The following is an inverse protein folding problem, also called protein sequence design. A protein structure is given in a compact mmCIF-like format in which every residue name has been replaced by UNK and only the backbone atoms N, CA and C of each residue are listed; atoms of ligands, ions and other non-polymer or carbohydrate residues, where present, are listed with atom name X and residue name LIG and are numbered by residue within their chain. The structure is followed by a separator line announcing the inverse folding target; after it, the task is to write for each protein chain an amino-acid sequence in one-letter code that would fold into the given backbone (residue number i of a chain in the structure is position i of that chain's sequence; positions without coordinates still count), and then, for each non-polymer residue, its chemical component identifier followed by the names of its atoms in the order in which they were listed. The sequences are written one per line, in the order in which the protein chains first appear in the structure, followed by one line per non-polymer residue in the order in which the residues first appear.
data_IF_312695097576
#
_entry.id   IF_312695097576
#
_cell.length_a   1.000
_cell.length_b   1.000
_cell.length_c   1.000
_cell.angle_alpha   90.00
_cell.angle_beta   90.00
_cell.angle_gamma   90.00
#
_symmetry.space_group_name_H-M   'P 1'
#
loop_
_entity.id
_entity.type
_entity.pdbx_description
1 polymer ?
#
# COMPACT_ATOMS: atom_id res chain seq x y z
N UNK A 1 -22.67 -17.36 -11.67
CA UNK A 1 -21.18 -17.03 -11.30
C UNK A 1 -21.01 -17.39 -12.13
N UNK A 2 -19.52 -16.45 -12.78
CA UNK A 2 -18.83 -17.51 -14.48
C UNK A 2 -17.75 -18.21 -13.65
N UNK A 3 -17.95 -19.60 -14.38
CA UNK A 3 -17.16 -21.12 -13.58
C UNK A 3 -15.77 -20.60 -14.52
N UNK A 4 -14.60 -19.95 -13.49
CA UNK A 4 -13.05 -19.79 -13.85
C UNK A 4 -12.42 -21.26 -13.84
N UNK A 5 -11.89 -21.73 -14.83
CA UNK A 5 -11.10 -23.16 -14.80
C UNK A 5 -9.26 -22.71 -14.30
N UNK A 6 -8.79 -22.54 -13.40
CA UNK A 6 -7.86 -21.94 -13.28
C UNK A 6 -6.37 -22.66 -13.10
N UNK A 7 -7.45 -24.16 -12.82
CA UNK A 7 -6.51 -25.81 -12.71
C UNK A 7 -7.15 -26.89 -13.25
N UNK A 8 -6.22 -27.21 -13.79
CA UNK A 8 -7.00 -28.64 -14.90
C UNK A 8 -7.34 -29.75 -13.82
N UNK A 9 -8.44 -30.16 -13.92
CA UNK A 9 -8.98 -30.98 -12.68
C UNK A 9 -8.43 -32.88 -12.61
N UNK A 10 -7.37 -32.72 -13.46
CA UNK A 10 -6.99 -34.21 -13.94
C UNK A 10 -5.63 -34.11 -13.43
N UNK A 11 -4.40 -32.81 -13.04
CA UNK A 11 -3.61 -33.34 -13.14
C UNK A 11 -3.09 -31.94 -12.41
N UNK A 12 -3.62 -31.07 -12.03
CA UNK A 12 -3.83 -29.92 -11.00
C UNK A 12 -2.76 -28.66 -11.69
N UNK A 13 -2.26 -28.79 -13.06
CA UNK A 13 -1.36 -27.80 -13.89
C UNK A 13 -2.13 -26.82 -14.06
N UNK A 14 -1.63 -25.22 -14.29
CA UNK A 14 -2.25 -24.39 -14.83
C UNK A 14 -2.79 -24.24 -16.23
N UNK A 15 -3.82 -23.98 -16.07
CA UNK A 15 -5.06 -24.02 -17.46
C UNK A 15 -4.78 -22.75 -18.35
N UNK A 16 -5.00 -22.64 -19.38
CA UNK A 16 -4.84 -21.92 -20.36
C UNK A 16 -5.87 -20.99 -21.13
N UNK A 17 -6.41 -20.09 -21.38
CA UNK A 17 -7.52 -19.89 -22.52
C UNK A 17 -6.78 -19.96 -24.12
N UNK A 18 -7.45 -20.31 -24.70
CA UNK A 18 -7.07 -20.04 -26.06
C UNK A 18 -7.97 -19.72 -27.45
N UNK A 19 -9.37 -19.62 -26.91
CA UNK A 19 -10.15 -19.21 -27.56
C UNK A 19 -11.17 -18.36 -27.13
N UNK A 20 -11.38 -17.08 -27.58
CA UNK A 20 -12.46 -16.06 -27.08
C UNK A 20 -13.55 -16.12 -28.03
N UNK A 21 -14.98 -16.12 -28.02
CA UNK A 21 -16.36 -16.04 -28.59
C UNK A 21 -16.76 -15.31 -29.10
N UNK A 22 -17.01 -14.38 -29.50
CA UNK A 22 -18.09 -13.37 -29.58
C UNK A 22 -19.48 -13.49 -30.52
N UNK A 23 -20.73 -13.90 -29.50
CA UNK A 23 -21.83 -14.48 -30.56
C UNK A 23 -22.23 -13.22 -30.87
N UNK A 24 -21.95 -12.57 -30.78
CA UNK A 24 -23.12 -11.38 -31.41
C UNK A 24 -22.13 -10.98 -32.70
N UNK A 25 -21.39 -11.02 -33.86
CA UNK A 25 -20.44 -11.01 -34.53
C UNK A 25 -19.61 -11.43 -34.91
N UNK A 26 -19.65 -13.15 -34.71
CA UNK A 26 -19.22 -14.15 -34.65
C UNK A 26 -17.76 -14.57 -35.16
N UNK A 27 -17.04 -13.15 -34.35
CA UNK A 27 -15.57 -12.88 -34.04
C UNK A 27 -14.84 -14.34 -32.93
N UNK A 28 -13.62 -14.96 -34.04
CA UNK A 28 -13.32 -15.76 -32.90
C UNK A 28 -11.75 -15.15 -33.03
N UNK A 29 -11.55 -15.20 -31.34
CA UNK A 29 -10.20 -14.93 -31.25
C UNK A 29 -9.08 -16.01 -30.67
N UNK A 30 -8.19 -16.30 -31.92
CA UNK A 30 -7.20 -17.68 -31.20
C UNK A 30 -6.01 -17.09 -30.44
N UNK A 31 -5.57 -17.55 -29.25
CA UNK A 31 -4.27 -17.22 -28.88
C UNK A 31 -3.77 -18.13 -27.31
N UNK A 32 -2.64 -17.91 -26.96
CA UNK A 32 -2.98 -18.04 -25.76
C UNK A 32 -2.86 -16.97 -24.62
N UNK A 33 -3.53 -17.40 -23.90
CA UNK A 33 -4.35 -16.24 -22.95
C UNK A 33 -4.33 -16.80 -21.39
N UNK A 34 -2.90 -16.13 -20.61
CA UNK A 34 -2.95 -16.72 -19.42
C UNK A 34 -4.34 -16.08 -18.68
N UNK A 35 -4.81 -17.39 -17.98
CA UNK A 35 -6.11 -16.66 -17.26
C UNK A 35 -5.65 -15.47 -15.94
N UNK A 36 -4.28 -15.43 -15.20
CA UNK A 36 -4.16 -14.90 -14.92
C UNK A 36 -4.03 -13.15 -15.33
N UNK A 37 -3.46 -12.77 -16.73
CA UNK A 37 -3.40 -11.63 -17.60
C UNK A 37 -4.75 -11.39 -17.28
N UNK A 38 -6.29 -11.67 -17.29
CA UNK A 38 -7.20 -11.12 -17.09
C UNK A 38 -7.80 -10.24 -16.59
N UNK A 39 -6.84 -9.56 -15.81
CA UNK A 39 -7.29 -8.39 -14.74
C UNK A 39 -6.70 -7.92 -13.74
N UNK A 40 -6.94 -6.67 -12.99
CA UNK A 40 -6.15 -6.30 -12.25
C UNK A 40 -6.32 -6.73 -11.23
N UNK A 41 -6.86 -7.87 -10.74
CA UNK A 41 -7.65 -8.27 -9.41
C UNK A 41 -7.48 -10.05 -9.54
N UNK A 42 -6.54 -10.43 -11.08
CA UNK A 42 -6.69 -11.69 -10.92
C UNK A 42 -5.76 -12.78 -9.70
N UNK A 43 -4.18 -12.11 -9.06
CA UNK A 43 -3.43 -12.53 -8.73
C UNK A 43 -4.33 -12.82 -7.28
N UNK A 44 -5.51 -12.22 -7.14
CA UNK A 44 -6.27 -12.04 -5.73
C UNK A 44 -7.27 -13.78 -5.95
N UNK A 45 -6.32 -14.47 -4.52
CA UNK A 45 -7.13 -15.25 -4.02
C UNK A 45 -9.19 -15.36 -4.37
N UNK A 46 -10.18 -16.33 -3.54
CA UNK A 46 -11.40 -16.03 -3.49
C UNK A 46 -12.04 -15.34 -2.24
N UNK A 47 -10.92 -15.84 -1.29
CA UNK A 47 -11.13 -14.86 0.38
C UNK A 47 -10.76 -13.41 -0.10
N UNK A 48 -9.57 -12.90 -0.81
CA UNK A 48 -9.24 -11.71 -1.05
C UNK A 48 -10.59 -10.69 -1.96
N UNK A 49 -11.08 -11.12 -3.09
CA UNK A 49 -12.03 -11.25 -3.84
C UNK A 49 -13.48 -10.85 -3.02
N UNK A 50 -13.51 -11.82 -2.11
CA UNK A 50 -14.85 -11.46 -1.31
C UNK A 50 -14.61 -9.77 -0.74
N UNK A 51 -13.76 -10.25 0.20
CA UNK A 51 -13.05 -9.05 0.83
C UNK A 51 -13.26 -7.34 -0.28
N UNK A 52 -12.58 -7.64 -0.94
CA UNK A 52 -12.94 -6.72 -1.86
C UNK A 52 -13.95 -6.14 -2.34
N UNK A 53 -15.09 -6.92 -2.59
CA UNK A 53 -16.61 -7.06 -3.19
C UNK A 53 -17.11 -6.18 -1.81
N UNK A 54 -16.73 -6.69 -0.59
CA UNK A 54 -17.26 -6.12 0.89
C UNK A 54 -17.22 -5.11 0.48
N UNK A 55 -15.55 -4.73 0.62
CA UNK A 55 -15.21 -3.21 1.10
C UNK A 55 -15.53 -2.18 -0.07
N UNK A 56 -15.66 -2.46 -1.29
CA UNK A 56 -16.37 -1.66 -2.21
C UNK A 56 -17.85 -1.22 -2.16
N UNK A 57 -18.60 -2.19 -1.72
CA UNK A 57 -19.59 -2.15 -1.63
C UNK A 57 -20.35 -1.33 -0.20
N UNK A 58 -19.25 -1.17 1.04
CA UNK A 58 -19.45 -0.58 2.26
C UNK A 58 -18.61 1.06 1.73
N UNK A 59 -18.48 1.48 0.24
CA UNK A 59 -17.99 2.59 0.01
C UNK A 59 -16.45 2.80 0.73
N UNK A 60 -16.03 2.26 1.12
CA UNK A 60 -14.44 1.56 1.82
C UNK A 60 -14.99 2.12 3.70
N UNK A 61 -16.29 1.94 4.28
CA UNK A 61 -16.40 2.34 5.09
C UNK A 61 -15.48 1.17 6.22
N UNK A 62 -14.27 1.43 6.82
CA UNK A 62 -13.84 0.15 7.90
C UNK A 62 -15.09 -0.01 9.02
N UNK A 63 -16.07 0.65 9.47
CA UNK A 63 -16.96 0.27 10.59
C UNK A 63 -17.96 -0.56 10.04
N UNK A 64 -18.25 -0.12 8.78
CA UNK A 64 -19.57 -1.13 7.82
C UNK A 64 -18.83 -2.41 7.60
N UNK A 65 -17.42 -2.71 7.40
CA UNK A 65 -17.01 -3.69 6.81
C UNK A 65 -16.60 -4.94 8.05
N UNK A 66 -16.68 -3.90 9.36
CA UNK A 66 -16.14 -4.83 10.75
C UNK A 66 -17.91 -5.23 11.23
N UNK A 67 -18.71 -4.01 11.27
CA UNK A 67 -19.98 -5.23 11.33
C UNK A 67 -20.60 -5.85 10.54
N UNK A 68 -20.30 -5.95 9.20
CA UNK A 68 -20.93 -7.05 8.20
C UNK A 68 -20.28 -8.50 8.44
N UNK A 69 -18.52 -8.50 9.09
CA UNK A 69 -17.57 -9.19 8.86
C UNK A 69 -17.74 -9.99 10.83
N UNK A 70 -18.38 -9.03 11.59
CA UNK A 70 -18.26 -9.36 13.49
C UNK A 70 -16.94 -8.92 13.39
N UNK A 71 -16.05 -8.67 13.34
CA UNK A 71 -14.55 -9.09 13.83
C UNK A 71 -14.24 -7.14 14.03
N UNK A 72 -13.15 -7.58 14.80
CA UNK A 72 -12.53 -6.10 15.27
C UNK A 72 -11.83 -5.16 14.17
N UNK A 73 -11.40 -4.27 14.38
CA UNK A 73 -11.10 -3.41 13.34
C UNK A 73 -9.95 -3.28 13.00
N UNK A 74 -8.74 -3.76 13.85
CA UNK A 74 -7.53 -4.61 13.38
C UNK A 74 -7.20 -5.43 12.69
N UNK A 75 -8.59 -6.64 12.24
CA UNK A 75 -8.59 -7.84 11.77
C UNK A 75 -9.00 -7.47 10.80
N UNK A 76 -9.98 -6.60 9.90
CA UNK A 76 -10.48 -6.23 9.08
C UNK A 76 -8.95 -4.94 8.49
N UNK A 77 -8.38 -3.97 9.30
CA UNK A 77 -7.48 -3.48 8.67
C UNK A 77 -6.03 -4.60 8.13
N UNK A 78 -5.94 -5.52 8.65
CA UNK A 78 -4.83 -6.69 8.37
C UNK A 78 -5.46 -7.06 7.13
N UNK A 79 -6.67 -7.44 6.97
CA UNK A 79 -7.38 -8.23 5.44
C UNK A 79 -7.34 -7.13 4.74
N UNK A 80 -7.26 -5.47 5.13
CA UNK A 80 -6.98 -4.47 3.47
C UNK A 80 -5.57 -4.47 3.34
N UNK A 81 -4.36 -4.50 4.66
CA UNK A 81 -3.21 -4.85 4.28
C UNK A 81 -2.65 -5.67 3.54
N UNK A 82 -3.01 -6.87 3.36
CA UNK A 82 -3.19 -8.01 2.83
C UNK A 82 -3.26 -7.94 1.76
N UNK A 83 -4.80 -7.81 1.35
CA UNK A 83 -4.96 -7.19 0.14
C UNK A 83 -4.76 -6.18 -0.87
N UNK A 84 -3.71 -4.89 -0.34
CA UNK A 84 -2.98 -4.56 -0.68
C UNK A 84 -1.85 -4.72 -1.17
N UNK A 85 -1.30 -5.51 -0.67
CA UNK A 85 -0.04 -6.36 -0.39
C UNK A 85 -0.25 -7.03 -1.73
N UNK A 86 -0.69 -7.93 -1.84
CA UNK A 86 -1.41 -9.06 -3.02
C UNK A 86 -1.54 -8.27 -4.51
N UNK A 87 -2.00 -6.95 -4.12
CA UNK A 87 -2.09 -5.92 -5.55
C UNK A 87 -0.61 -5.23 -5.44
N UNK A 88 -0.08 -5.24 -4.90
CA UNK A 88 1.46 -4.48 -4.86
C UNK A 88 2.29 -4.90 -5.58
N UNK A 89 2.42 -6.26 -4.89
CA UNK A 89 3.65 -7.20 -5.91
C UNK A 89 3.94 -7.53 -7.32
N UNK A 90 2.67 -6.98 -7.66
CA UNK A 90 2.36 -6.99 -9.34
C UNK A 90 3.66 -5.68 -9.83
N UNK A 91 3.40 -4.26 -9.14
CA UNK A 91 4.11 -3.02 -9.55
C UNK A 91 5.95 -3.50 -9.37
N UNK A 92 6.30 -4.44 -7.54
CA UNK A 92 7.30 -4.54 -7.71
C UNK A 92 7.58 -5.88 -8.46
N UNK A 93 7.36 -6.58 -9.37
CA UNK A 93 7.80 -7.35 -9.95
C UNK A 93 8.18 -7.23 -11.48
N UNK A 94 8.17 -5.45 -11.78
CA UNK A 94 8.44 -5.17 -12.91
C UNK A 94 9.63 -3.97 -12.94
N UNK A 95 10.06 -4.14 -11.35
CA UNK A 95 11.33 -3.18 -11.22
C UNK A 95 12.59 -3.98 -10.71
N UNK A 96 13.54 -3.99 -10.89
CA UNK A 96 15.15 -4.81 -9.50
C UNK A 96 14.76 -4.62 -8.30
N UNK A 97 14.33 -5.04 -7.38
CA UNK A 97 14.45 -5.00 -5.91
C UNK A 97 15.39 -4.24 -5.74
N UNK A 98 15.11 -3.01 -4.92
CA UNK A 98 16.26 -1.86 -4.41
C UNK A 98 16.70 -2.65 -3.12
N UNK A 99 18.36 -2.68 -2.91
CA UNK A 99 18.59 -3.91 -2.15
C UNK A 99 18.16 -3.27 -0.24
N UNK A 100 17.94 -4.04 0.08
CA UNK A 100 17.48 -3.42 1.67
C UNK A 100 18.90 -2.58 2.01
N UNK A 101 18.66 -1.44 2.74
CA UNK A 101 19.67 -1.02 3.39
C UNK A 101 19.99 -1.36 4.76
N UNK A 102 21.58 -1.62 4.62
CA UNK A 102 21.46 -2.82 5.98
C UNK A 102 20.99 -1.92 7.21
N UNK A 103 20.61 -2.81 8.32
CA UNK A 103 20.58 -2.28 9.55
C UNK A 103 21.46 -2.66 10.69
N UNK A 104 22.75 -1.69 11.35
CA UNK A 104 23.57 -2.20 11.96
C UNK A 104 23.72 -0.61 13.17
N UNK A 105 23.52 -1.52 14.42
CA UNK A 105 24.31 -0.37 15.35
C UNK A 105 25.19 0.00 15.89
N UNK A 106 24.75 1.58 16.72
CA UNK A 106 25.86 2.36 17.17
C UNK A 106 27.45 2.02 17.11
N UNK A 107 28.01 3.20 17.55
CA UNK A 107 29.06 3.66 18.48
C UNK A 107 29.34 5.11 17.90
N UNK A 108 30.30 6.02 18.34
CA UNK A 108 30.20 7.34 18.35
C UNK A 108 31.38 7.82 17.51
N UNK A 109 30.83 9.39 17.47
CA UNK A 109 31.52 10.31 16.03
C UNK A 109 33.16 10.68 16.34
N UNK A 110 33.50 11.14 14.90
CA UNK A 110 34.37 12.03 14.69
C UNK A 110 34.53 12.98 14.29
N UNK A 111 34.07 13.80 14.40
CA UNK A 111 33.91 15.25 14.08
C UNK A 111 34.41 16.13 12.80
N UNK A 112 33.64 16.91 12.40
CA UNK A 112 33.88 18.20 11.19
C UNK A 112 34.00 18.11 10.15
N UNK A 113 33.12 19.08 9.51
CA UNK A 113 33.35 20.60 8.67
C UNK A 113 31.79 21.08 8.48
N UNK A 114 32.39 22.30 9.01
CA UNK A 114 31.46 23.51 8.65
C UNK A 114 30.90 24.13 7.18
N UNK A 115 29.83 24.53 7.10
CA UNK A 115 29.62 25.85 6.90
C UNK A 115 29.30 25.67 5.31
N UNK A 116 28.17 27.00 4.78
CA UNK A 116 27.66 27.83 4.98
C UNK A 116 25.74 27.59 4.68
N UNK A 117 24.95 28.34 5.24
CA UNK A 117 24.18 29.17 5.15
C UNK A 117 22.33 28.96 4.65
N UNK A 118 21.39 28.28 5.24
CA UNK A 118 20.11 29.02 4.65
C UNK A 118 19.66 28.94 6.14
N UNK A 119 19.25 29.69 7.34
CA UNK A 119 18.19 29.24 8.37
C UNK A 119 17.12 28.32 7.84
N UNK A 120 16.75 27.04 8.59
CA UNK A 120 15.60 26.51 8.05
C UNK A 120 14.42 27.29 8.98
N UNK A 121 13.40 27.86 8.41
CA UNK A 121 12.15 28.68 8.46
C UNK A 121 11.41 27.16 9.39
N UNK A 122 11.85 27.00 10.58
CA UNK A 122 11.30 26.12 11.52
C UNK A 122 9.74 26.39 11.74
N UNK A 123 8.52 25.43 11.20
CA UNK A 123 7.37 25.72 11.46
C UNK A 123 6.72 25.62 13.04
N UNK A 124 5.26 26.04 13.42
CA UNK A 124 5.49 26.10 14.41
C UNK A 124 4.98 24.70 15.11
N UNK A 125 4.42 23.39 14.64
CA UNK A 125 4.43 22.71 14.99
C UNK A 125 5.97 22.09 16.02
N UNK A 126 7.03 22.23 14.56
CA UNK A 126 8.20 21.72 14.94
C UNK A 126 8.78 22.76 16.38
N UNK A 127 8.35 23.25 16.50
CA UNK A 127 8.87 24.15 17.89
C UNK A 127 8.70 23.35 19.07
N UNK A 128 7.33 23.26 18.97
CA UNK A 128 5.87 23.02 20.34
C UNK A 128 6.93 21.29 20.14
N UNK A 129 7.39 20.52 19.27
CA UNK A 129 8.48 19.56 19.49
C UNK A 129 9.47 19.35 20.40
N UNK A 130 10.01 20.30 20.06
CA UNK A 130 11.48 20.79 20.69
C UNK A 130 10.82 20.98 21.84
N UNK A 131 9.98 21.46 22.33
CA UNK A 131 9.98 22.13 23.56
C UNK A 131 9.54 21.00 24.82
N UNK A 132 8.84 20.20 24.15
CA UNK A 132 8.31 18.86 24.20
C UNK A 132 9.69 17.70 24.75
N UNK A 133 10.40 17.71 23.90
CA UNK A 133 11.60 17.11 23.84
C UNK A 133 12.53 17.60 24.97
N UNK A 134 12.27 18.39 25.22
CA UNK A 134 13.93 19.54 26.18
C UNK A 134 14.35 20.00 25.53
N UNK A 135 14.82 19.62 23.91
CA UNK A 135 15.57 20.48 23.12
C UNK A 135 15.64 22.02 23.02
N UNK A 136 14.41 22.23 23.51
CA UNK A 136 14.18 24.31 23.57
C UNK A 136 13.63 24.34 24.50
N UNK A 137 14.11 25.66 25.96
CA UNK A 137 13.30 25.86 26.37
C UNK A 137 12.02 26.92 26.43
N UNK A 138 11.12 26.65 27.06
CA UNK A 138 9.95 27.30 27.07
C UNK A 138 9.87 28.94 26.60
N UNK A 139 11.38 29.25 27.22
CA UNK A 139 10.82 30.85 26.76
C UNK A 139 11.06 31.06 25.50
N UNK A 140 12.48 30.86 24.85
CA UNK A 140 12.82 30.65 23.48
C UNK A 140 11.92 30.05 22.42
N UNK A 141 11.20 29.03 23.05
CA UNK A 141 10.16 28.98 21.72
C UNK A 141 8.45 29.28 21.60
N UNK A 142 8.31 30.57 22.45
CA UNK A 142 7.85 31.51 22.69
C UNK A 142 8.38 33.08 21.90
N UNK A 143 9.41 33.42 22.44
CA UNK A 143 9.84 33.81 20.86
C UNK A 143 9.92 33.25 19.56
N UNK A 144 10.37 32.30 19.36
CA UNK A 144 10.88 32.10 17.91
C UNK A 144 8.95 31.90 17.04
N UNK A 145 8.19 31.24 18.11
CA UNK A 145 6.79 31.57 17.57
C UNK A 145 5.82 32.89 16.96
N UNK A 146 6.77 33.94 17.85
CA UNK A 146 5.97 35.57 18.01
C UNK A 146 6.96 35.87 16.04
N UNK A 147 7.57 35.39 15.66
CA UNK A 147 8.42 36.14 14.58
C UNK A 147 7.79 34.95 12.91
N UNK A 148 7.09 33.69 13.34
CA UNK A 148 6.15 32.91 12.55
C UNK A 148 5.49 34.06 12.07
N UNK A 149 5.03 34.64 10.52
CA UNK A 149 4.36 35.52 9.80
C UNK A 149 3.04 34.65 10.07
N UNK A 150 2.37 35.43 10.94
CA UNK A 150 0.68 34.55 10.43
C UNK A 150 -0.02 34.59 9.48
N UNK A 151 -0.52 33.49 9.23
CA UNK A 151 -1.71 33.45 8.27
C UNK A 151 -3.06 34.25 8.56
#
# INVERSE_FOLDING_TARGET
MPITLRQCPVCDDPMVVREFYCPACDVTIRGEFEPGSAGPFSQLNDEQLAFLNLFVTSRGNMSDVERSLGVSYPTVRAKLDDLISALTEREASGAPPAPPAPQVIATPPPQTEQEPSAAPFMNRRDILAQISEGKLSVQEGMDMMKQLPGE
#
